data_IF_004799397818
#
_entry.id   IF_004799397818
#
_cell.length_a   1.000
_cell.length_b   1.000
_cell.length_c   1.000
_cell.angle_alpha   90.00
_cell.angle_beta   90.00
_cell.angle_gamma   90.00
#
_symmetry.space_group_name_H-M   'P 1'
#
loop_
_entity.id
_entity.type
_entity.pdbx_description
1 polymer ?
#
# COMPACT_ATOMS: atom_id res chain seq x y z
N UNK A 1 14.59 0.13 -4.72
CA UNK A 1 13.35 1.46 -5.12
C UNK A 1 13.35 2.10 -4.16
N UNK A 2 12.59 3.26 -5.15
CA UNK A 2 12.42 4.47 -4.25
C UNK A 2 10.97 5.04 -4.60
N UNK A 3 10.22 5.73 -3.61
CA UNK A 3 8.95 5.91 -3.77
C UNK A 3 8.41 7.76 -3.93
N UNK A 4 6.86 7.65 -5.05
CA UNK A 4 7.00 8.76 -5.53
C UNK A 4 6.96 9.51 -4.04
N UNK A 5 5.77 8.62 -3.33
CA UNK A 5 4.80 9.60 -2.20
C UNK A 5 5.95 8.64 -0.87
N UNK A 6 6.86 8.38 -0.33
CA UNK A 6 6.90 8.03 0.89
C UNK A 6 5.85 8.03 2.32
N UNK A 7 5.39 9.30 1.62
CA UNK A 7 4.73 9.29 3.48
C UNK A 7 3.17 8.72 3.30
N UNK A 8 2.79 7.76 2.58
CA UNK A 8 1.68 6.93 2.59
C UNK A 8 2.30 5.31 3.38
N UNK A 9 3.66 5.14 3.05
CA UNK A 9 3.86 4.07 3.79
C UNK A 9 3.50 4.29 5.74
N UNK A 10 3.63 5.37 6.15
CA UNK A 10 2.64 5.19 7.49
C UNK A 10 1.32 5.03 7.54
N UNK A 11 0.29 4.69 6.26
CA UNK A 11 -0.63 3.79 6.09
C UNK A 11 -0.44 3.03 6.35
N UNK A 12 0.08 1.75 6.42
CA UNK A 12 0.21 0.62 6.53
C UNK A 12 0.24 0.70 8.13
N UNK A 13 0.49 1.47 9.04
CA UNK A 13 -0.43 1.31 9.94
C UNK A 13 -1.76 1.00 10.71
N UNK A 14 -2.46 0.98 9.50
CA UNK A 14 -3.98 0.89 9.14
C UNK A 14 -4.53 -1.06 9.53
N UNK A 15 -2.95 -1.78 8.74
CA UNK A 15 -3.06 -2.89 8.92
C UNK A 15 -3.29 -3.50 10.62
N UNK A 16 -3.08 -2.47 11.44
CA UNK A 16 -3.28 -3.02 12.83
C UNK A 16 -4.79 -3.27 13.14
N UNK A 17 -5.63 -2.46 12.36
CA UNK A 17 -7.33 -2.61 12.59
C UNK A 17 -7.61 -3.69 12.63
N UNK A 18 -7.51 -4.61 11.23
CA UNK A 18 -7.84 -6.02 10.76
C UNK A 18 -7.14 -7.10 11.79
N UNK A 19 -6.16 -6.51 11.92
CA UNK A 19 -5.00 -7.80 12.82
C UNK A 19 -5.57 -8.11 14.34
N UNK A 20 -5.80 -6.94 14.92
CA UNK A 20 -6.47 -6.81 16.35
C UNK A 20 -7.70 -6.74 16.35
N UNK A 21 -8.59 -6.75 15.24
CA UNK A 21 -10.25 -7.29 15.33
C UNK A 21 -9.62 -8.84 15.24
N UNK A 22 -9.17 -9.02 14.41
CA UNK A 22 -9.04 -10.96 14.27
C UNK A 22 -8.20 -11.84 15.83
N UNK A 23 -7.95 -11.19 16.00
CA UNK A 23 -6.72 -11.76 17.61
C UNK A 23 -7.80 -11.47 18.60
N UNK A 24 -8.96 -10.30 18.68
CA UNK A 24 -9.84 -10.00 20.02
C UNK A 24 -10.40 -10.51 19.15
N UNK A 25 -10.83 -11.30 18.71
CA UNK A 25 -12.19 -12.19 18.75
C UNK A 25 -13.98 -11.21 19.39
N UNK A 26 -14.01 -10.41 19.05
CA UNK A 26 -15.55 -9.92 20.26
C UNK A 26 -16.51 -10.47 20.23
N UNK A 27 -16.38 -12.27 19.92
CA UNK A 27 -17.66 -12.53 19.94
C UNK A 27 -18.48 -12.91 21.09
N UNK A 28 -19.45 -13.03 21.16
CA UNK A 28 -20.25 -13.14 22.50
C UNK A 28 -20.84 -14.35 22.39
N UNK A 29 -20.87 -15.63 23.17
CA UNK A 29 -21.16 -16.59 22.99
C UNK A 29 -22.05 -16.73 23.95
N UNK A 30 -23.51 -17.49 23.11
CA UNK A 30 -24.74 -17.21 23.64
C UNK A 30 -24.98 -19.14 23.55
N UNK A 31 -24.89 -19.32 25.21
CA UNK A 31 -25.28 -20.80 25.83
C UNK A 31 -26.48 -21.11 25.50
N UNK A 32 -26.94 -22.13 24.99
CA UNK A 32 -27.80 -22.91 24.53
C UNK A 32 -28.63 -24.53 25.30
N UNK A 33 -29.14 -25.01 26.03
CA UNK A 33 -29.67 -25.95 26.14
C UNK A 33 -30.10 -27.25 25.67
N UNK A 34 -28.97 -28.23 24.90
CA UNK A 34 -29.42 -29.08 24.52
C UNK A 34 -29.50 -30.92 25.01
N UNK A 35 -30.45 -31.26 24.72
CA UNK A 35 -30.60 -33.00 24.90
C UNK A 35 -30.11 -33.74 24.76
N UNK A 36 -29.09 -33.82 23.71
CA UNK A 36 -28.06 -34.65 22.86
C UNK A 36 -26.71 -33.92 22.26
N UNK A 37 -25.75 -34.17 23.00
CA UNK A 37 -24.20 -33.31 22.31
C UNK A 37 -23.41 -34.05 22.24
N UNK A 38 -23.17 -35.32 22.13
CA UNK A 38 -22.19 -36.20 21.62
C UNK A 38 -21.94 -36.06 20.19
N UNK A 39 -22.83 -36.00 19.36
CA UNK A 39 -23.28 -35.86 17.72
C UNK A 39 -22.90 -34.86 17.64
N UNK A 40 -22.91 -33.86 17.75
CA UNK A 40 -22.62 -31.74 17.72
C UNK A 40 -21.46 -31.74 18.13
N UNK A 41 -20.56 -32.77 18.87
CA UNK A 41 -19.39 -32.13 19.32
C UNK A 41 -18.18 -32.52 18.23
N UNK A 42 -18.86 -33.64 17.67
CA UNK A 42 -17.55 -34.39 16.76
C UNK A 42 -17.71 -33.41 15.66
N UNK A 43 -18.82 -33.09 14.85
CA UNK A 43 -19.05 -32.48 13.70
C UNK A 43 -18.50 -30.83 14.03
N UNK A 44 -18.45 -30.47 14.89
CA UNK A 44 -18.26 -28.99 15.46
C UNK A 44 -16.20 -29.20 15.13
N UNK A 45 -15.81 -30.63 15.98
CA UNK A 45 -14.30 -29.85 15.59
C UNK A 45 -13.61 -30.07 14.41
N UNK A 46 -14.75 -30.95 12.85
CA UNK A 46 -14.32 -30.88 11.56
C UNK A 46 -14.43 -29.39 11.26
N UNK A 47 -15.65 -28.86 11.61
CA UNK A 47 -15.64 -27.47 11.23
C UNK A 47 -14.73 -26.43 11.99
N UNK A 48 -14.26 -26.83 12.54
CA UNK A 48 -13.69 -25.81 13.40
C UNK A 48 -11.89 -25.42 12.76
N UNK A 49 -11.59 -26.88 11.90
CA UNK A 49 -10.25 -26.94 11.53
C UNK A 49 -10.42 -26.18 10.10
N UNK A 50 -11.42 -26.46 9.12
CA UNK A 50 -11.60 -25.58 7.92
C UNK A 50 -12.13 -23.97 8.03
N UNK A 51 -12.77 -23.82 9.41
CA UNK A 51 -13.05 -22.07 9.80
C UNK A 51 -11.86 -21.36 9.89
N UNK A 52 -11.16 -22.10 10.47
CA UNK A 52 -9.82 -21.53 11.20
C UNK A 52 -8.57 -21.32 9.51
N UNK A 53 -8.96 -22.20 8.97
CA UNK A 53 -7.91 -21.83 7.90
C UNK A 53 -9.22 -20.74 7.03
N UNK A 54 -10.24 -20.70 6.46
CA UNK A 54 -10.69 -19.98 6.32
C UNK A 54 -10.46 -18.54 6.89
N UNK A 55 -10.54 -18.24 8.04
CA UNK A 55 -10.37 -17.10 8.69
C UNK A 55 -9.01 -16.68 8.37
N UNK A 56 -7.95 -17.36 8.09
CA UNK A 56 -6.77 -17.13 8.31
C UNK A 56 -6.62 -16.30 6.59
N UNK A 57 -7.18 -17.16 5.67
CA UNK A 57 -6.73 -16.72 4.58
C UNK A 57 -7.93 -15.59 4.72
N UNK A 58 -8.88 -15.38 4.74
CA UNK A 58 -9.75 -13.83 4.79
C UNK A 58 -8.96 -12.44 5.70
N UNK A 59 -8.38 -13.07 6.66
CA UNK A 59 -7.18 -12.10 7.44
C UNK A 59 -6.27 -11.78 6.23
N UNK A 60 -5.40 -12.31 5.80
CA UNK A 60 -4.39 -12.56 4.54
C UNK A 60 -5.15 -11.61 3.38
N UNK A 61 -5.79 -12.20 3.14
CA UNK A 61 -6.58 -10.98 1.64
C UNK A 61 -6.94 -9.93 2.52
N UNK A 62 -7.11 -9.19 3.36
CA UNK A 62 -7.54 -7.90 3.99
C UNK A 62 -6.29 -7.25 4.16
N UNK A 63 -5.15 -7.70 4.88
CA UNK A 63 -4.02 -7.40 4.99
C UNK A 63 -3.84 -6.73 3.26
N UNK A 64 -3.75 -8.40 2.47
CA UNK A 64 -2.86 -7.94 1.45
C UNK A 64 -3.72 -6.26 0.49
N UNK A 65 -5.07 -6.25 0.63
CA UNK A 65 -5.73 -5.23 0.10
C UNK A 65 -5.44 -4.10 0.45
N UNK A 66 -5.16 -3.82 1.60
CA UNK A 66 -4.72 -2.57 2.19
C UNK A 66 -3.36 -2.59 1.93
N UNK A 67 -2.36 -3.49 2.23
CA UNK A 67 -0.97 -3.38 1.80
C UNK A 67 -1.01 -2.90 -0.17
N UNK A 68 -1.78 -3.79 -1.27
CA UNK A 68 -2.01 -2.91 -2.30
C UNK A 68 -2.26 -1.61 -2.42
N UNK A 69 -3.69 -1.47 -1.88
CA UNK A 69 -4.07 0.21 -2.00
C UNK A 69 -2.58 0.89 -1.51
N UNK A 70 -2.19 1.07 -0.75
CA UNK A 70 -1.32 1.68 0.08
C UNK A 70 0.38 1.71 -0.87
N UNK A 71 0.23 0.47 -1.06
CA UNK A 71 1.61 0.50 -2.39
C UNK A 71 1.29 1.08 -3.76
N UNK A 72 0.20 1.14 -4.36
CA UNK A 72 -0.62 1.96 -5.10
C UNK A 72 -0.49 3.52 -5.22
N UNK A 73 -0.95 4.04 -3.56
CA UNK A 73 -0.54 5.64 -3.67
C UNK A 73 0.68 5.51 -3.45
N UNK A 74 1.98 4.84 -2.74
CA UNK A 74 3.37 5.27 -2.42
C UNK A 74 3.77 5.14 -3.99
N UNK A 75 3.58 4.64 -4.98
CA UNK A 75 4.34 4.53 -6.29
C UNK A 75 5.38 4.12 -6.32
N UNK A 76 5.60 2.84 -6.20
CA UNK A 76 7.55 2.36 -5.76
C UNK A 76 7.68 2.42 -7.35
N UNK A 77 9.17 3.27 -7.52
CA UNK A 77 9.57 3.02 -8.76
C UNK A 77 11.47 2.61 -8.69
N UNK A 78 11.89 1.71 -9.62
CA UNK A 78 13.02 1.63 -9.68
C UNK A 78 13.60 2.93 -10.72
N UNK A 79 14.65 3.34 -9.50
CA UNK A 79 15.33 4.68 -10.39
C UNK A 79 16.35 3.70 -11.50
N UNK A 80 16.38 3.99 -12.52
CA UNK A 80 17.11 3.37 -13.94
C UNK A 80 18.25 4.40 -13.84
N UNK A 81 19.90 4.41 -14.14
CA UNK A 81 20.86 5.01 -13.79
C UNK A 81 20.70 5.63 -15.20
N UNK A 82 20.05 5.68 -16.12
CA UNK A 82 20.35 6.19 -17.43
C UNK A 82 20.74 7.42 -18.33
N UNK A 83 20.89 7.81 -16.69
CA UNK A 83 21.19 9.93 -17.00
C UNK A 83 22.88 10.11 -16.12
N UNK A 84 23.55 8.93 -15.58
CA UNK A 84 25.03 9.58 -14.86
C UNK A 84 25.67 9.54 -15.82
N UNK A 85 25.54 9.88 -17.33
CA UNK A 85 26.53 10.36 -18.24
C UNK A 85 25.69 11.24 -19.42
N UNK A 86 24.65 11.89 -18.32
CA UNK A 86 24.60 13.31 -19.50
C UNK A 86 25.28 14.26 -18.66
N UNK A 87 26.56 14.72 -19.19
CA UNK A 87 27.18 16.00 -19.01
C UNK A 87 26.34 16.26 -19.16
N UNK A 88 26.13 17.73 -18.06
CA UNK A 88 25.36 18.81 -17.91
C UNK A 88 26.81 19.81 -18.72
N UNK A 89 26.43 19.85 -19.99
CA UNK A 89 26.64 20.66 -21.29
C UNK A 89 25.28 21.31 -20.65
N UNK A 90 25.75 22.53 -19.85
CA UNK A 90 24.38 23.31 -20.22
C UNK A 90 24.37 24.40 -21.31
N UNK A 91 23.34 23.43 -22.17
CA UNK A 91 22.73 24.15 -23.61
C UNK A 91 22.66 25.89 -23.16
N UNK A 92 23.99 26.37 -23.22
CA UNK A 92 23.66 27.80 -23.49
C UNK A 92 23.23 28.29 -24.48
N UNK A 93 21.90 28.25 -24.51
CA UNK A 93 21.24 28.98 -25.59
C UNK A 93 21.42 30.36 -25.44
N UNK A 94 22.30 31.00 -26.22
CA UNK A 94 22.51 32.54 -26.49
C UNK A 94 21.32 32.77 -27.53
N UNK A 95 20.76 33.79 -27.29
CA UNK A 95 19.81 34.41 -28.16
C UNK A 95 20.36 35.66 -28.54
N UNK A 96 21.15 35.87 -29.61
CA UNK A 96 21.87 37.05 -29.90
C UNK A 96 20.87 37.78 -30.80
N UNK A 97 20.18 38.84 -30.95
CA UNK A 97 18.96 39.71 -31.38
C UNK A 97 19.77 40.51 -32.24
N UNK A 98 19.97 41.08 -33.25
CA UNK A 98 20.23 42.12 -33.90
C UNK A 98 19.42 43.26 -34.65
N UNK A 99 18.52 43.66 -34.06
CA UNK A 99 17.59 44.45 -34.58
C UNK A 99 18.39 45.71 -34.34
N UNK A 100 17.86 46.51 -35.30
CA UNK A 100 18.09 47.71 -35.64
C UNK A 100 18.30 48.97 -34.61
N UNK A 101 17.07 49.01 -33.77
CA UNK A 101 16.76 49.57 -32.54
C UNK A 101 17.67 49.05 -31.43
N UNK A 102 18.37 48.33 -31.45
CA UNK A 102 19.60 48.24 -30.19
C UNK A 102 20.85 49.40 -30.56
N UNK A 103 20.98 49.85 -31.83
CA UNK A 103 21.69 50.89 -32.35
C UNK A 103 21.72 52.65 -31.76
N UNK A 104 20.73 52.39 -31.49
CA UNK A 104 19.84 53.82 -31.17
C UNK A 104 20.84 54.44 -30.09
N UNK A 105 21.74 55.17 -30.36
CA UNK A 105 22.41 56.08 -29.24
C UNK A 105 21.43 57.33 -28.32
N UNK A 106 21.11 57.04 -27.60
CA UNK A 106 20.04 58.14 -26.55
C UNK A 106 20.72 59.45 -26.60
N UNK A 107 19.76 60.83 -27.56
CA UNK A 107 20.48 62.00 -26.83
C UNK A 107 19.74 62.21 -25.89
#
# INVERSE_FOLDING_TARGET
MQFLYPGFLYALSALSIPIIIHLFNFRKYKTVYFSNVAFIKDVKKETKAKSQLKNLLILLFRLLTITALVMAFAQPYIPTNNSMKQNKKEKACRYIENSFSMDAEGK
#
